data_IF_600149671505
#
_entry.id   IF_600149671505
#
_cell.length_a   1.000
_cell.length_b   1.000
_cell.length_c   1.000
_cell.angle_alpha   90.00
_cell.angle_beta   90.00
_cell.angle_gamma   90.00
#
_symmetry.space_group_name_H-M   'P 1'
#
loop_
_entity.id
_entity.type
_entity.pdbx_description
1 polymer ?
#
# COMPACT_ATOMS: atom_id res chain seq x y z
N UNK A 1 -36.47 50.05 11.07
CA UNK A 1 -35.01 50.77 10.48
C UNK A 1 -34.01 49.60 10.20
N UNK A 2 -33.96 48.91 10.76
CA UNK A 2 -32.57 47.50 11.28
C UNK A 2 -32.83 46.58 9.92
N UNK A 3 -33.85 46.24 9.64
CA UNK A 3 -33.96 45.31 8.56
C UNK A 3 -33.93 45.77 6.77
N UNK A 4 -33.75 47.34 6.82
CA UNK A 4 -33.28 47.61 5.52
C UNK A 4 -31.81 48.00 5.49
N UNK A 5 -31.26 47.90 6.72
CA UNK A 5 -30.08 48.21 6.88
C UNK A 5 -29.18 46.85 6.57
N UNK A 6 -29.63 45.82 7.40
CA UNK A 6 -28.86 44.42 6.31
C UNK A 6 -29.07 43.81 5.02
N UNK A 7 -30.14 44.32 4.56
CA UNK A 7 -30.36 44.01 3.32
C UNK A 7 -29.53 44.88 2.28
N UNK A 8 -29.38 45.78 2.64
CA UNK A 8 -28.04 46.83 2.11
C UNK A 8 -26.49 46.60 2.38
N UNK A 9 -26.28 46.19 3.47
CA UNK A 9 -25.58 45.30 3.80
C UNK A 9 -25.08 43.49 2.97
N UNK A 10 -26.12 43.26 2.85
CA UNK A 10 -25.78 41.60 1.79
C UNK A 10 -25.90 42.04 0.52
N UNK A 11 -26.64 43.64 -0.12
CA UNK A 11 -26.06 43.84 -1.54
C UNK A 11 -24.76 44.38 -1.48
N UNK A 12 -24.12 45.00 -0.61
CA UNK A 12 -22.78 45.36 -0.52
C UNK A 12 -22.25 44.32 -0.87
N UNK A 13 -22.30 43.24 0.41
CA UNK A 13 -20.97 42.36 0.16
C UNK A 13 -21.10 41.49 -1.24
N UNK A 14 -22.34 41.06 -1.73
CA UNK A 14 -22.54 40.40 -2.88
C UNK A 14 -21.63 40.94 -3.86
N UNK A 15 -22.13 42.90 -3.77
CA UNK A 15 -20.98 43.40 -4.42
C UNK A 15 -19.66 43.79 -5.33
N UNK A 16 -19.53 43.88 -3.63
CA UNK A 16 -17.48 43.61 -3.30
C UNK A 16 -17.24 42.32 -4.07
N UNK A 17 -17.64 41.39 -3.38
CA UNK A 17 -17.68 39.68 -3.90
C UNK A 17 -17.33 39.77 -5.50
N UNK A 18 -18.44 40.33 -6.26
CA UNK A 18 -18.38 40.11 -7.43
C UNK A 18 -17.36 41.39 -7.79
N UNK A 19 -16.96 42.21 -7.82
CA UNK A 19 -16.39 42.94 -7.99
C UNK A 19 -14.66 42.43 -7.94
N UNK A 20 -14.75 41.53 -7.00
CA UNK A 20 -12.94 40.84 -6.55
C UNK A 20 -12.90 39.77 -7.37
N UNK A 21 -14.34 39.03 -7.80
CA UNK A 21 -14.21 37.81 -8.65
C UNK A 21 -14.12 38.34 -9.87
N UNK A 22 -14.45 39.78 -10.39
CA UNK A 22 -13.99 39.85 -11.95
C UNK A 22 -12.72 40.93 -12.06
N UNK A 23 -12.14 41.55 -10.94
CA UNK A 23 -11.00 41.88 -10.82
C UNK A 23 -9.58 40.75 -11.05
N UNK A 24 -9.96 39.60 -10.08
CA UNK A 24 -9.30 38.32 -10.21
C UNK A 24 -8.92 37.52 -11.23
N UNK A 25 -10.79 37.70 -11.97
CA UNK A 25 -10.73 37.10 -13.67
C UNK A 25 -10.01 37.92 -14.52
N UNK A 26 -9.94 39.39 -14.52
CA UNK A 26 -9.69 39.90 -15.67
C UNK A 26 -7.99 40.30 -14.74
N UNK A 27 -7.54 39.86 -14.22
CA UNK A 27 -6.25 40.36 -13.81
C UNK A 27 -5.40 38.99 -14.15
N UNK A 28 -6.28 37.65 -13.99
CA UNK A 28 -5.50 36.44 -14.57
C UNK A 28 -5.48 36.36 -16.15
N UNK A 29 -6.64 36.71 -16.66
CA UNK A 29 -6.70 37.06 -17.92
C UNK A 29 -5.66 37.78 -19.02
N UNK A 30 -5.07 38.76 -18.02
CA UNK A 30 -3.70 39.35 -18.42
C UNK A 30 -2.70 38.93 -18.55
N UNK A 31 -2.57 37.75 -17.40
CA UNK A 31 -1.20 37.44 -16.92
C UNK A 31 -1.06 36.10 -17.64
N UNK A 32 -2.17 35.60 -18.35
CA UNK A 32 -2.30 34.25 -19.56
C UNK A 32 -1.48 34.28 -20.52
N UNK A 33 -0.41 33.99 -20.72
CA UNK A 33 0.17 34.02 -22.24
C UNK A 33 -0.78 32.26 -22.94
N UNK A 34 -1.40 32.77 -23.47
CA UNK A 34 -1.99 31.73 -24.85
C UNK A 34 -1.17 29.83 -24.64
N UNK A 35 -2.50 29.45 -23.42
CA UNK A 35 -2.43 28.22 -24.00
C UNK A 35 -3.99 27.84 -24.49
N UNK A 36 -4.19 27.46 -25.13
CA UNK A 36 -5.75 26.93 -25.88
C UNK A 36 -5.83 25.60 -25.22
N UNK A 37 -6.48 25.03 -24.09
CA UNK A 37 -7.01 23.58 -24.07
C UNK A 37 -6.89 23.71 -22.64
N UNK A 38 -7.92 22.75 -21.72
CA UNK A 38 -7.81 22.40 -20.20
C UNK A 38 -9.26 23.00 -19.26
N UNK A 39 -10.13 23.58 -19.73
CA UNK A 39 -11.33 23.99 -18.81
C UNK A 39 -11.37 22.44 -18.31
N UNK A 40 -12.07 21.37 -18.91
CA UNK A 40 -12.16 20.28 -18.48
C UNK A 40 -11.67 19.09 -17.98
N UNK A 41 -10.13 19.53 -17.77
CA UNK A 41 -9.83 18.38 -17.27
C UNK A 41 -9.32 18.60 -15.55
N UNK A 42 -9.67 19.96 -15.45
CA UNK A 42 -9.51 20.85 -14.01
C UNK A 42 -10.44 20.63 -13.24
N UNK A 43 -11.91 20.72 -14.35
CA UNK A 43 -12.99 20.62 -13.15
C UNK A 43 -12.81 18.59 -13.06
N UNK A 44 -12.48 17.68 -13.96
CA UNK A 44 -12.59 16.48 -13.44
C UNK A 44 -11.21 16.34 -12.39
N UNK A 45 -10.23 16.75 -11.94
CA UNK A 45 -9.26 16.83 -11.43
C UNK A 45 -9.80 17.29 -10.13
N UNK A 46 -10.37 18.86 -10.35
CA UNK A 46 -11.17 19.07 -9.03
C UNK A 46 -12.39 18.42 -8.24
N UNK A 47 -13.05 17.93 -9.41
CA UNK A 47 -13.94 16.76 -8.86
C UNK A 47 -13.16 15.81 -8.23
N UNK A 48 -12.51 15.01 -8.96
CA UNK A 48 -11.62 14.18 -8.66
C UNK A 48 -11.35 14.26 -6.84
N UNK A 49 -10.69 15.18 -6.98
CA UNK A 49 -10.03 15.25 -5.67
C UNK A 49 -10.75 16.18 -4.44
N UNK A 50 -12.09 16.41 -5.02
CA UNK A 50 -12.92 16.49 -4.14
C UNK A 50 -14.00 15.41 -3.59
N UNK A 51 -13.55 14.77 -4.56
CA UNK A 51 -14.22 13.17 -4.42
C UNK A 51 -13.70 12.31 -3.09
N UNK A 52 -12.12 12.51 -3.55
CA UNK A 52 -11.33 12.18 -2.58
C UNK A 52 -11.30 12.61 -1.28
N UNK A 53 -11.27 13.88 -0.97
CA UNK A 53 -11.54 14.32 -0.22
C UNK A 53 -12.95 14.41 0.87
N UNK A 54 -13.97 14.10 0.03
CA UNK A 54 -15.14 13.51 0.57
C UNK A 54 -15.47 12.00 0.97
N UNK A 55 -14.44 11.04 -0.06
CA UNK A 55 -14.70 9.26 0.30
C UNK A 55 -13.57 9.07 1.64
N UNK A 56 -12.75 9.89 1.36
CA UNK A 56 -11.40 9.88 2.67
C UNK A 56 -11.72 11.08 4.03
N UNK A 57 -13.27 10.86 4.39
CA UNK A 57 -13.46 11.80 5.61
C UNK A 57 -13.35 10.96 6.35
N UNK A 58 -12.77 11.60 7.82
CA UNK A 58 -12.10 11.03 8.93
C UNK A 58 -13.28 10.53 9.42
N UNK A 59 -13.63 8.79 9.75
CA UNK A 59 -14.33 8.25 10.55
C UNK A 59 -13.76 7.73 11.75
N UNK A 60 -14.19 8.09 13.07
CA UNK A 60 -13.67 7.68 14.27
C UNK A 60 -13.55 6.26 14.36
N UNK A 61 -12.61 5.11 14.54
CA UNK A 61 -12.81 3.49 14.48
C UNK A 61 -12.91 3.46 15.93
N UNK A 62 -13.86 1.85 16.13
CA UNK A 62 -14.11 1.91 17.83
C UNK A 62 -13.39 1.00 17.92
N UNK A 63 -12.06 0.49 17.50
CA UNK A 63 -10.64 0.09 18.53
C UNK A 63 -10.39 1.19 19.85
N UNK A 64 -9.65 0.01 20.99
CA UNK A 64 -9.41 0.55 21.73
C UNK A 64 -8.15 1.81 21.36
N UNK A 65 -7.40 1.91 20.27
CA UNK A 65 -6.83 2.45 19.22
C UNK A 65 -7.12 2.91 17.94
N UNK A 66 -7.18 3.87 17.53
CA UNK A 66 -7.13 4.01 15.91
C UNK A 66 -5.89 4.64 15.11
N UNK A 67 -5.69 3.91 14.75
CA UNK A 67 -4.46 4.29 13.32
C UNK A 67 -4.89 5.62 12.95
N UNK A 68 -6.23 5.86 12.44
CA UNK A 68 -6.49 7.57 12.26
C UNK A 68 -6.84 8.62 12.84
N UNK A 69 -6.34 8.55 14.69
CA UNK A 69 -6.02 9.41 15.19
C UNK A 69 -5.09 10.86 14.71
N UNK A 70 -4.98 11.68 14.84
CA UNK A 70 -4.21 13.09 14.25
C UNK A 70 -3.65 13.33 15.42
N UNK A 71 -2.62 14.11 14.69
CA UNK A 71 -2.38 15.11 16.62
C UNK A 71 -1.36 14.14 16.97
N UNK A 72 -1.34 12.86 17.69
CA UNK A 72 -0.99 11.88 17.95
C UNK A 72 0.58 11.88 18.33
N UNK A 73 1.14 12.28 16.96
CA UNK A 73 2.62 12.47 16.62
C UNK A 73 3.29 13.10 15.29
N UNK A 74 3.56 14.16 15.44
CA UNK A 74 4.04 15.28 14.15
C UNK A 74 4.89 14.08 12.80
N UNK A 75 5.35 13.11 13.59
CA UNK A 75 6.35 12.31 12.78
C UNK A 75 5.45 11.33 11.59
N UNK A 76 4.26 11.07 12.60
CA UNK A 76 3.17 9.83 12.02
C UNK A 76 2.50 10.60 11.17
N UNK A 77 2.20 12.10 11.07
CA UNK A 77 1.35 13.17 10.42
C UNK A 77 1.90 13.22 9.53
N UNK A 78 3.43 13.91 9.51
CA UNK A 78 4.23 14.35 8.11
C UNK A 78 3.81 13.29 6.95
N UNK A 79 4.22 11.94 7.48
CA UNK A 79 4.20 10.78 6.79
C UNK A 79 3.00 9.88 6.14
N UNK A 80 2.14 9.76 6.87
CA UNK A 80 0.82 9.11 6.93
C UNK A 80 -0.01 9.82 5.54
N UNK A 81 -0.34 9.88 4.41
CA UNK A 81 -1.31 10.33 3.53
C UNK A 81 -2.64 9.44 3.13
N UNK A 82 -3.84 10.33 4.03
CA UNK A 82 -5.02 9.50 3.89
C UNK A 82 -5.30 8.81 2.40
N UNK A 83 -5.25 10.11 1.15
CA UNK A 83 -5.34 10.02 0.21
C UNK A 83 -4.80 8.98 -0.86
N UNK A 84 -3.67 8.04 -0.43
CA UNK A 84 -3.32 7.63 -1.08
C UNK A 84 -3.99 6.10 -1.40
N UNK A 85 -3.97 5.23 -2.01
CA UNK A 85 -4.87 4.23 -2.51
C UNK A 85 -3.59 3.08 -2.74
N UNK A 86 -3.67 1.92 -1.78
CA UNK A 86 -2.63 0.92 -1.78
C UNK A 86 -3.10 -0.19 -2.73
N UNK A 87 -4.54 -0.54 -3.17
CA UNK A 87 -4.39 -1.31 -4.50
C UNK A 87 -4.48 -0.40 -5.90
N UNK A 88 -4.51 -1.32 -7.08
CA UNK A 88 -4.44 -0.94 -8.19
C UNK A 88 -5.82 -1.28 -8.62
N UNK A 89 -6.65 -0.15 -9.46
CA UNK A 89 -7.65 -0.36 -10.10
C UNK A 89 -7.85 0.13 -11.39
N UNK A 90 -8.72 0.32 -12.20
CA UNK A 90 -8.42 0.68 -13.52
C UNK A 90 -8.84 2.07 -13.67
N UNK A 91 -9.58 2.48 -12.56
CA UNK A 91 -9.81 4.20 -12.30
C UNK A 91 -8.67 4.49 -11.74
N UNK A 92 -7.86 4.23 -11.03
CA UNK A 92 -6.51 4.91 -10.38
C UNK A 92 -5.62 4.08 -10.88
N UNK A 93 -5.10 3.60 -12.59
CA UNK A 93 -3.92 3.07 -12.88
C UNK A 93 -3.16 3.71 -13.53
N UNK A 94 -3.33 5.67 -13.53
CA UNK A 94 -2.55 6.04 -14.11
C UNK A 94 -1.60 6.93 -13.25
N UNK A 95 0.02 6.62 -13.59
CA UNK A 95 0.95 6.75 -12.98
C UNK A 95 1.80 8.31 -13.36
N UNK A 96 2.17 9.25 -12.93
CA UNK A 96 2.33 10.50 -13.02
C UNK A 96 3.95 9.88 -13.59
N UNK A 97 4.62 10.34 -14.49
CA UNK A 97 5.79 10.08 -15.49
C UNK A 97 7.08 10.18 -14.04
N UNK A 98 6.86 10.76 -13.30
CA UNK A 98 8.39 10.55 -12.20
C UNK A 98 8.40 9.29 -11.37
N UNK A 99 6.88 8.99 -11.51
CA UNK A 99 6.60 7.88 -10.27
C UNK A 99 6.73 6.82 -11.45
N UNK A 100 6.27 6.57 -12.67
CA UNK A 100 6.37 5.31 -13.42
C UNK A 100 8.36 5.46 -13.72
N UNK A 101 8.94 6.43 -13.93
CA UNK A 101 10.00 6.67 -14.40
C UNK A 101 11.24 5.94 -13.48
N UNK A 102 10.83 5.59 -12.00
CA UNK A 102 11.34 5.83 -10.35
C UNK A 102 10.83 4.16 -10.42
N UNK A 103 9.85 4.08 -11.06
CA UNK A 103 9.17 2.47 -10.80
C UNK A 103 10.19 1.19 -11.90
N UNK A 104 10.10 1.75 -12.86
CA UNK A 104 11.15 1.20 -13.91
C UNK A 104 12.65 1.01 -13.67
N UNK A 105 12.89 1.88 -12.92
CA UNK A 105 14.12 1.59 -12.26
C UNK A 105 14.77 0.80 -11.46
N UNK A 106 13.63 0.22 -10.93
CA UNK A 106 13.59 -0.90 -9.64
C UNK A 106 14.47 -1.80 -9.62
N UNK A 107 13.93 -2.51 -11.24
CA UNK A 107 14.48 -3.79 -11.58
C UNK A 107 14.89 -4.07 -13.39
N UNK A 108 15.05 -2.67 -13.67
CA UNK A 108 15.54 -1.99 -14.83
C UNK A 108 15.66 -2.97 -16.43
N UNK A 109 13.99 -3.37 -16.41
CA UNK A 109 13.89 -4.26 -17.78
C UNK A 109 14.38 -3.74 -18.94
N UNK A 110 14.78 -4.67 -19.52
CA UNK A 110 15.85 -4.15 -21.29
C UNK A 110 14.63 -3.53 -21.80
N UNK A 111 13.50 -3.90 -21.97
CA UNK A 111 12.82 -3.83 -22.63
C UNK A 111 10.97 -3.85 -22.51
N UNK A 112 10.91 -3.30 -21.58
CA UNK A 112 9.28 -3.33 -21.11
C UNK A 112 8.22 -3.36 -22.06
N UNK A 113 7.04 -4.12 -21.82
CA UNK A 113 6.24 -3.51 -23.03
C UNK A 113 5.52 -2.67 -22.16
N UNK A 114 4.28 -1.85 -22.86
CA UNK A 114 3.33 -0.47 -22.72
C UNK A 114 2.91 -0.98 -21.02
N UNK A 115 2.81 0.44 -20.39
CA UNK A 115 2.13 -0.07 -19.10
C UNK A 115 0.54 0.12 -19.27
N UNK A 116 0.07 0.61 -20.27
CA UNK A 116 -1.59 1.22 -19.98
C UNK A 116 -1.90 -0.51 -20.73
N UNK A 117 -1.50 -1.10 -22.02
CA UNK A 117 -1.61 -2.50 -22.34
C UNK A 117 -1.53 -3.75 -21.57
N UNK A 118 -0.61 -3.54 -21.06
CA UNK A 118 -0.36 -4.84 -20.36
C UNK A 118 -1.43 -4.07 -18.62
N UNK A 119 -1.70 -3.50 -19.04
CA UNK A 119 -3.09 -3.12 -17.95
C UNK A 119 -4.75 -3.23 -18.06
N UNK A 120 -4.79 -2.93 -19.50
CA UNK A 120 -5.84 -3.77 -19.97
C UNK A 120 -5.81 -5.40 -20.01
N UNK A 121 -5.03 -5.64 -20.15
CA UNK A 121 -4.91 -6.81 -20.49
C UNK A 121 -4.67 -7.60 -18.73
N UNK A 122 -4.76 -7.05 -18.03
CA UNK A 122 -4.50 -7.46 -16.50
C UNK A 122 -5.85 -7.55 -16.10
N UNK A 123 -6.40 -6.41 -16.14
CA UNK A 123 -7.66 -5.77 -15.84
C UNK A 123 -9.17 -6.73 -16.26
N UNK A 124 -8.87 -7.23 -17.92
CA UNK A 124 -9.79 -8.48 -18.26
C UNK A 124 -9.65 -10.03 -17.46
N UNK A 125 -8.32 -10.09 -16.72
CA UNK A 125 -8.24 -11.24 -16.31
C UNK A 125 -8.52 -11.41 -14.37
N UNK A 126 -8.82 -10.31 -13.99
CA UNK A 126 -8.48 -10.04 -12.79
C UNK A 126 -9.18 -8.64 -12.14
N UNK A 127 -10.25 -8.44 -10.92
CA UNK A 127 -10.70 -7.78 -10.71
C UNK A 127 -10.20 -6.24 -10.82
N UNK A 128 -10.57 -5.18 -11.20
CA UNK A 128 -10.09 -3.94 -11.67
C UNK A 128 -11.07 -2.74 -10.96
N UNK A 129 -12.32 -2.98 -10.51
CA UNK A 129 -12.45 -1.91 -9.70
C UNK A 129 -13.10 -2.42 -8.27
N UNK A 130 -12.19 -3.13 -7.11
CA UNK A 130 -11.66 -2.83 -6.01
C UNK A 130 -11.87 -1.98 -5.18
N UNK A 131 -12.60 -2.14 -4.25
CA UNK A 131 -12.45 -0.85 -3.10
C UNK A 131 -10.82 -1.31 -2.58
N UNK A 132 -10.06 0.43 -3.07
CA UNK A 132 -8.70 0.26 -2.61
C UNK A 132 -8.71 0.54 -1.13
N UNK A 133 -9.45 0.26 -0.03
CA UNK A 133 -9.24 0.11 1.44
C UNK A 133 -9.76 -0.93 1.85
N UNK A 134 -10.30 -1.89 0.36
CA UNK A 134 -10.69 -3.32 1.17
C UNK A 134 -11.54 -2.96 1.83
N UNK A 135 -12.78 -2.17 1.52
CA UNK A 135 -13.95 -2.07 2.74
C UNK A 135 -14.03 -1.80 4.05
N UNK A 136 -12.54 -1.02 4.24
CA UNK A 136 -12.60 -0.82 5.98
C UNK A 136 -13.50 0.26 6.13
N UNK A 137 -14.08 0.61 5.39
CA UNK A 137 -15.83 2.03 5.72
C UNK A 137 -16.88 1.26 6.09
N UNK A 138 -17.21 -0.17 6.32
CA UNK A 138 -18.03 -1.55 6.64
C UNK A 138 -17.83 -1.99 7.94
N UNK A 139 -16.78 -1.75 8.81
CA UNK A 139 -16.54 -1.82 9.69
C UNK A 139 -15.79 -0.93 10.92
N UNK A 140 -16.75 -1.26 11.93
CA UNK A 140 -16.33 -0.70 13.25
C UNK A 140 -14.95 -0.29 13.70
N UNK A 141 -14.49 -1.12 13.57
CA UNK A 141 -12.79 -1.74 14.39
C UNK A 141 -12.53 -2.88 13.49
N UNK A 142 -11.34 -2.37 12.68
CA UNK A 142 -10.42 -3.97 11.64
C UNK A 142 -8.92 -3.99 12.23
N UNK A 143 -8.70 -4.96 13.33
CA UNK A 143 -7.50 -5.45 13.80
C UNK A 143 -6.70 -6.25 12.96
N UNK A 144 -5.22 -6.19 12.33
CA UNK A 144 -5.11 -7.05 11.77
C UNK A 144 -3.26 -7.18 12.11
N UNK A 145 -2.79 -8.66 11.89
CA UNK A 145 -1.90 -9.07 11.72
C UNK A 145 -1.56 -9.17 11.01
N UNK A 146 0.21 -8.49 11.18
CA UNK A 146 1.15 -8.60 10.12
C UNK A 146 2.41 -9.61 10.21
N UNK A 147 2.47 -11.35 9.57
CA UNK A 147 3.34 -11.96 10.23
C UNK A 147 4.56 -12.10 9.26
N UNK A 148 5.92 -11.40 9.55
CA UNK A 148 6.87 -11.59 8.60
C UNK A 148 7.50 -13.11 9.06
N UNK A 149 8.64 -13.06 8.62
CA UNK A 149 9.18 -14.46 8.30
C UNK A 149 10.29 -14.63 9.29
N UNK A 150 10.57 -13.70 10.45
CA UNK A 150 11.78 -13.97 11.17
C UNK A 150 11.72 -15.57 11.71
N UNK A 151 12.56 -16.19 12.24
CA UNK A 151 13.29 -16.85 12.97
C UNK A 151 12.87 -16.93 14.45
N UNK A 152 12.22 -15.50 15.03
CA UNK A 152 12.34 -15.24 16.57
C UNK A 152 10.78 -15.96 16.50
N UNK A 153 9.66 -16.13 15.13
CA UNK A 153 8.32 -16.38 15.59
C UNK A 153 8.73 -18.40 15.85
N UNK A 154 10.00 -18.92 16.26
CA UNK A 154 9.84 -20.13 16.46
C UNK A 154 10.27 -20.60 18.32
N UNK A 155 9.00 -21.29 18.60
CA UNK A 155 8.73 -21.72 20.06
C UNK A 155 7.43 -20.37 20.85
N UNK A 156 7.74 -19.52 19.42
CA UNK A 156 6.92 -17.99 20.54
C UNK A 156 4.92 -18.17 20.83
N UNK A 157 4.65 -19.45 20.17
CA UNK A 157 3.45 -19.79 20.95
C UNK A 157 2.50 -18.58 20.56
N UNK A 158 2.46 -17.60 19.51
CA UNK A 158 1.64 -16.41 19.09
C UNK A 158 0.41 -17.19 18.18
N UNK A 159 0.26 -18.10 17.98
CA UNK A 159 -0.31 -18.79 16.90
C UNK A 159 -2.22 -18.64 17.10
N UNK A 160 -2.31 -18.65 17.95
CA UNK A 160 -3.72 -18.54 18.93
C UNK A 160 -4.52 -17.08 18.58
N UNK A 161 -3.31 -16.15 18.97
CA UNK A 161 -3.48 -14.72 18.98
C UNK A 161 -3.38 -13.95 17.50
N UNK A 162 -2.72 -14.70 16.94
CA UNK A 162 -2.40 -13.99 15.62
C UNK A 162 -4.27 -14.27 14.74
N UNK A 163 -3.96 -15.80 15.32
CA UNK A 163 -5.77 -16.04 14.51
C UNK A 163 -6.80 -15.71 14.78
N UNK A 164 -6.62 -14.85 16.45
CA UNK A 164 -7.63 -14.13 16.44
C UNK A 164 -7.99 -12.77 15.88
N UNK A 165 -6.90 -11.86 15.32
CA UNK A 165 -7.20 -11.21 14.18
C UNK A 165 -8.53 -10.88 13.55
N UNK A 166 -8.86 -10.08 12.31
CA UNK A 166 -10.18 -10.03 11.57
C UNK A 166 -9.10 -10.26 10.21
N UNK A 167 -8.02 -9.32 10.11
CA UNK A 167 -6.91 -9.71 8.91
C UNK A 167 -5.45 -10.19 9.43
N UNK A 168 -5.20 -11.56 8.78
CA UNK A 168 -4.05 -12.27 8.77
C UNK A 168 -3.08 -11.80 7.87
N UNK A 169 -2.14 -10.73 7.32
CA UNK A 169 -1.75 -10.88 6.38
C UNK A 169 -0.10 -11.13 6.48
N UNK A 170 0.07 -12.43 5.67
CA UNK A 170 1.38 -12.88 5.25
C UNK A 170 2.67 -12.63 3.99
N UNK A 171 3.73 -13.08 4.09
CA UNK A 171 4.23 -12.96 2.67
C UNK A 171 5.17 -14.05 2.51
N UNK A 172 5.73 -14.04 1.06
CA UNK A 172 6.67 -14.64 0.10
C UNK A 172 6.17 -16.02 0.02
N UNK A 173 7.43 -17.06 0.75
CA UNK A 173 7.02 -18.14 0.57
C UNK A 173 6.60 -18.98 2.06
N UNK A 174 6.35 -17.85 3.40
CA UNK A 174 6.10 -18.19 4.12
C UNK A 174 5.12 -19.33 4.73
N UNK A 175 5.42 -20.78 5.48
CA UNK A 175 4.17 -21.60 5.40
C UNK A 175 3.49 -21.45 6.35
N UNK A 176 2.34 -21.74 6.80
CA UNK A 176 1.90 -22.03 7.58
C UNK A 176 1.71 -23.12 8.63
N UNK A 177 1.69 -24.32 7.86
CA UNK A 177 1.90 -26.02 8.08
C UNK A 177 2.79 -26.46 8.50
N UNK A 178 2.75 -26.95 9.78
CA UNK A 178 3.94 -27.42 10.86
C UNK A 178 4.06 -26.44 11.90
N UNK A 179 4.12 -25.38 11.72
CA UNK A 179 4.01 -24.26 12.52
C UNK A 179 3.18 -23.11 13.03
N UNK A 180 1.88 -23.94 12.88
CA UNK A 180 0.48 -23.32 13.81
C UNK A 180 0.70 -22.59 14.94
N UNK A 181 1.52 -23.85 15.89
CA UNK A 181 1.16 -22.90 17.51
C UNK A 181 2.34 -21.65 16.97
N UNK A 182 3.08 -21.47 16.07
CA UNK A 182 3.66 -20.75 16.19
C UNK A 182 3.35 -19.20 16.11
N UNK A 183 2.86 -19.44 14.64
CA UNK A 183 2.45 -18.65 13.10
C UNK A 183 1.22 -18.54 13.19
N UNK A 184 0.47 -19.21 13.52
CA UNK A 184 -1.09 -19.37 12.90
C UNK A 184 -1.63 -20.18 11.92
N UNK A 185 -2.61 -20.83 11.69
CA UNK A 185 -3.44 -20.98 10.66
C UNK A 185 -4.08 -20.10 9.45
N UNK A 186 -4.69 -19.49 10.15
CA UNK A 186 -5.72 -18.31 9.18
C UNK A 186 -4.41 -16.98 8.29
N UNK A 187 -5.28 -17.07 7.14
CA UNK A 187 -4.28 -16.23 6.41
C UNK A 187 -5.51 -15.64 5.85
N UNK A 188 -5.83 -14.35 5.16
CA UNK A 188 -7.03 -13.24 4.63
C UNK A 188 -6.49 -12.98 3.67
N UNK A 189 -4.83 -12.40 3.50
CA UNK A 189 -3.94 -11.85 2.72
C UNK A 189 -2.77 -12.36 2.35
N UNK A 190 -1.71 -12.70 1.33
CA UNK A 190 -0.24 -12.86 0.96
C UNK A 190 -0.17 -11.69 0.32
N UNK A 191 1.06 -11.13 0.58
CA UNK A 191 1.74 -10.03 -0.46
C UNK A 191 2.96 -10.79 -0.66
N UNK A 192 3.08 -11.07 -2.18
CA UNK A 192 4.26 -11.76 -2.78
C UNK A 192 4.11 -11.28 -4.42
N UNK A 193 5.46 -11.80 -5.07
CA UNK A 193 6.18 -11.39 -6.08
C UNK A 193 6.33 -13.35 -6.90
N UNK A 194 6.35 -12.46 -8.59
CA UNK A 194 6.83 -14.27 -9.21
C UNK A 194 8.00 -14.88 -8.59
N UNK A 195 8.88 -14.55 -7.93
CA UNK A 195 10.12 -14.99 -7.57
C UNK A 195 9.95 -15.60 -6.28
N UNK A 196 9.13 -15.20 -5.63
CA UNK A 196 8.68 -15.58 -3.86
C UNK A 196 7.21 -16.13 -4.48
N UNK A 197 6.67 -16.46 -4.71
CA UNK A 197 5.86 -17.38 -4.73
C UNK A 197 5.24 -18.53 -4.22
N UNK A 198 4.42 -18.82 -3.95
CA UNK A 198 4.18 -20.00 -3.21
C UNK A 198 2.27 -20.63 -3.54
N UNK A 199 1.67 -21.76 -3.50
CA UNK A 199 0.50 -21.75 -3.62
C UNK A 199 -0.58 -21.91 -2.56
N UNK A 200 -1.27 -21.25 -2.77
CA UNK A 200 -2.02 -20.08 -1.41
C UNK A 200 -3.31 -21.11 -0.66
N UNK A 201 -4.43 -21.22 -0.27
CA UNK A 201 -5.06 -21.82 0.05
C UNK A 201 -6.31 -21.09 -0.48
N UNK A 202 -7.40 -21.90 -1.29
CA UNK A 202 -8.47 -21.18 -2.19
C UNK A 202 -9.06 -20.13 -1.49
N UNK A 203 -9.75 -19.74 -0.62
CA UNK A 203 -10.06 -18.23 0.32
C UNK A 203 -9.12 -17.03 0.79
N UNK A 204 -7.45 -17.62 -0.09
CA UNK A 204 -6.93 -16.18 0.54
C UNK A 204 -7.01 -15.10 -0.64
N UNK A 205 -7.00 -13.89 -0.72
CA UNK A 205 -6.71 -12.87 -1.60
C UNK A 205 -5.05 -13.01 -1.38
N UNK A 206 -4.93 -13.23 -2.65
CA UNK A 206 -3.03 -12.75 -3.03
C UNK A 206 -2.80 -11.75 -3.55
N UNK A 207 -1.84 -10.92 -2.47
CA UNK A 207 -1.75 -9.01 -3.23
C UNK A 207 -0.45 -9.27 -3.82
N UNK A 208 -0.21 -9.45 -4.94
CA UNK A 208 0.79 -8.76 -6.31
C UNK A 208 1.39 -7.97 -5.87
N UNK A 209 2.82 -7.89 -5.43
CA UNK A 209 3.74 -6.65 -5.02
C UNK A 209 4.80 -6.47 -6.74
N UNK A 210 4.31 -5.89 -7.75
CA UNK A 210 4.80 -5.83 -9.18
C UNK A 210 6.04 -4.98 -9.01
N UNK A 211 7.34 -5.30 -9.06
CA UNK A 211 8.34 -4.58 -9.32
C UNK A 211 9.25 -4.24 -10.64
N UNK A 212 8.40 -4.65 -11.42
CA UNK A 212 8.70 -4.43 -13.05
C UNK A 212 7.44 -5.17 -13.77
N UNK A 213 7.12 -4.56 -14.66
CA UNK A 213 5.82 -4.91 -15.67
C UNK A 213 5.56 -6.60 -16.00
N UNK A 214 6.52 -7.06 -16.30
CA UNK A 214 6.73 -8.45 -16.58
C UNK A 214 5.80 -9.29 -15.32
N UNK A 215 5.95 -8.81 -14.10
CA UNK A 215 5.03 -9.21 -12.83
C UNK A 215 3.62 -9.09 -13.03
N UNK A 216 3.21 -8.26 -13.50
CA UNK A 216 2.12 -8.08 -14.18
C UNK A 216 1.60 -8.72 -15.56
N UNK A 217 2.36 -8.84 -16.10
CA UNK A 217 2.25 -10.00 -17.11
C UNK A 217 2.23 -11.58 -16.58
N UNK A 218 3.08 -11.45 -15.94
CA UNK A 218 2.88 -12.55 -15.68
C UNK A 218 1.60 -13.42 -14.24
N UNK A 219 1.28 -12.57 -14.10
CA UNK A 219 -0.43 -12.93 -13.21
C UNK A 219 -1.03 -13.50 -14.52
N UNK A 220 -1.33 -12.23 -15.67
CA UNK A 220 -2.33 -12.70 -16.57
C UNK A 220 -1.68 -13.92 -17.23
N UNK A 221 -0.02 -14.61 -17.37
CA UNK A 221 0.38 -16.17 -17.77
C UNK A 221 -0.49 -16.80 -16.95
N UNK A 222 0.16 -16.55 -16.02
CA UNK A 222 0.15 -18.07 -14.88
C UNK A 222 -1.15 -18.27 -14.71
N UNK A 223 -2.19 -17.14 -15.10
CA UNK A 223 -3.81 -18.24 -14.54
C UNK A 223 -4.63 -18.55 -16.30
N UNK A 224 -3.94 -18.02 -17.15
CA UNK A 224 -3.89 -18.31 -18.10
C UNK A 224 -3.57 -19.22 -19.49
N UNK A 225 -2.40 -19.03 -20.04
CA UNK A 225 -1.53 -19.77 -20.96
C UNK A 225 -0.35 -20.15 -20.53
N UNK A 226 0.27 -19.66 -19.13
CA UNK A 226 1.41 -20.73 -18.25
C UNK A 226 2.80 -20.09 -19.48
N UNK A 227 3.00 -19.03 -20.42
CA UNK A 227 3.88 -19.14 -21.66
C UNK A 227 5.23 -18.33 -20.38
N UNK A 228 5.09 -17.56 -19.32
CA UNK A 228 6.40 -17.33 -18.43
C UNK A 228 6.73 -18.01 -17.29
N UNK A 229 7.61 -18.83 -17.40
CA UNK A 229 8.60 -19.52 -17.01
C UNK A 229 9.81 -18.99 -15.96
N UNK A 230 10.07 -17.98 -16.64
CA UNK A 230 11.16 -17.10 -16.18
C UNK A 230 11.33 -15.74 -15.75
N UNK A 231 11.94 -15.43 -14.65
CA UNK A 231 12.56 -13.68 -15.17
C UNK A 231 13.87 -13.27 -15.15
N UNK A 232 14.77 -13.25 -13.94
CA UNK A 232 16.17 -13.25 -13.74
C UNK A 232 16.46 -14.61 -12.98
N UNK A 233 15.13 -15.41 -12.12
CA UNK A 233 15.14 -17.03 -12.02
C UNK A 233 13.68 -17.19 -12.27
N UNK A 234 13.73 -19.00 -11.93
CA UNK A 234 12.76 -19.86 -12.37
C UNK A 234 11.44 -18.90 -12.04
N UNK A 235 10.50 -18.90 -12.33
CA UNK A 235 8.86 -18.47 -11.77
C UNK A 235 7.75 -19.79 -12.29
N UNK A 236 7.00 -19.83 -11.23
CA UNK A 236 6.01 -20.49 -11.65
C UNK A 236 5.39 -20.08 -12.94
N UNK A 237 5.08 -21.19 -13.82
CA UNK A 237 4.37 -20.67 -14.96
C UNK A 237 2.87 -21.36 -15.07
N UNK A 238 2.06 -21.67 -13.76
CA UNK A 238 1.04 -21.92 -13.75
C UNK A 238 1.03 -22.02 -12.20
N UNK A 239 0.14 -21.12 -11.41
CA UNK A 239 -0.84 -21.16 -10.26
C UNK A 239 -2.25 -21.03 -10.01
N UNK A 240 -2.78 -21.93 -8.39
CA UNK A 240 -4.27 -22.23 -8.65
C UNK A 240 -4.74 -21.26 -7.77
N UNK A 241 -4.36 -20.26 -7.81
CA UNK A 241 -5.30 -18.95 -7.10
C UNK A 241 -6.16 -18.47 -8.14
N UNK A 242 -7.23 -18.29 -7.87
CA UNK A 242 -8.41 -18.08 -8.69
C UNK A 242 -8.69 -16.46 -9.07
N UNK A 243 -8.79 -15.87 -10.05
CA UNK A 243 -8.65 -14.64 -10.74
C UNK A 243 -8.97 -13.70 -9.48
N UNK A 244 -10.39 -13.95 -9.37
CA UNK A 244 -11.11 -12.95 -8.33
C UNK A 244 -10.24 -12.58 -6.79
N UNK A 245 -9.70 -13.43 -6.62
CA UNK A 245 -8.67 -13.72 -5.08
C UNK A 245 -7.20 -12.60 -5.28
N UNK A 246 -7.05 -11.99 -6.70
CA UNK A 246 -5.45 -11.29 -7.20
C UNK A 246 -6.24 -10.14 -6.45
N UNK A 247 -5.32 -9.66 -6.05
CA UNK A 247 -5.32 -8.05 -5.77
C UNK A 247 -4.01 -7.88 -6.59
N UNK A 248 -3.86 -6.15 -6.71
CA UNK A 248 -2.70 -5.62 -7.15
C UNK A 248 -2.21 -4.54 -6.54
N UNK A 249 -0.72 -4.64 -5.46
CA UNK A 249 -0.08 -3.37 -5.00
C UNK A 249 0.09 -2.31 -5.69
N UNK A 250 -0.02 -1.39 -5.39
CA UNK A 250 -0.36 0.29 -6.55
C UNK A 250 1.16 0.53 -6.13
N UNK A 251 1.63 0.74 -7.60
CA UNK A 251 3.34 0.85 -7.82
C UNK A 251 3.58 2.67 -7.22
N UNK A 252 2.42 3.57 -7.29
CA UNK A 252 2.41 4.77 -6.39
C UNK A 252 2.42 4.54 -5.36
N UNK A 253 1.42 3.77 -4.53
CA UNK A 253 1.86 3.68 -3.21
C UNK A 253 3.30 2.64 -2.92
N UNK A 254 3.91 2.21 -3.63
CA UNK A 254 5.30 1.56 -3.40
C UNK A 254 5.96 2.47 -3.56
N UNK A 255 6.10 3.62 -4.32
CA UNK A 255 6.74 5.25 -4.16
C UNK A 255 6.43 5.97 -2.73
N UNK A 256 5.34 5.71 -3.01
CA UNK A 256 4.76 6.93 -1.24
C UNK A 256 5.91 5.89 -0.41
N UNK A 257 5.55 4.84 0.21
CA UNK A 257 6.20 3.77 0.65
C UNK A 257 7.83 4.37 1.16
N UNK A 258 8.53 4.42 -0.71
CA UNK A 258 10.09 4.70 0.04
C UNK A 258 10.59 6.29 0.16
N UNK A 259 9.57 7.17 -0.51
CA UNK A 259 9.49 8.48 -0.51
C UNK A 259 9.36 8.71 0.88
N UNK A 260 8.23 8.66 1.91
CA UNK A 260 7.40 9.15 2.86
C UNK A 260 8.05 8.61 4.26
N UNK A 261 8.16 6.88 3.76
CA UNK A 261 8.12 6.44 4.73
C UNK A 261 9.80 5.71 5.38
N UNK A 262 10.56 5.90 3.74
CA UNK A 262 11.99 5.15 4.18
C UNK A 262 12.83 6.04 3.47
N UNK A 263 12.12 7.38 3.66
CA UNK A 263 12.76 8.87 3.20
C UNK A 263 14.32 8.88 1.95
N UNK A 264 14.03 7.96 0.93
CA UNK A 264 14.53 7.39 0.03
C UNK A 264 15.96 6.66 0.37
N UNK A 265 15.92 5.74 1.59
CA UNK A 265 16.84 4.84 2.33
C UNK A 265 16.52 3.35 1.63
N UNK A 266 17.70 2.76 1.24
CA UNK A 266 18.20 1.30 0.33
C UNK A 266 17.31 2.12 -1.24
N UNK A 267 17.73 0.63 -2.23
CA UNK A 267 17.17 1.10 -3.63
C UNK A 267 15.78 1.40 -3.94
N UNK A 268 15.06 -0.33 -2.98
CA UNK A 268 13.27 0.10 -2.95
C UNK A 268 13.24 -0.38 -1.34
N UNK A 269 11.91 -0.24 -0.98
CA UNK A 269 11.37 -1.43 0.17
C UNK A 269 11.20 -2.48 -0.29
N UNK A 270 11.67 -3.69 1.00
CA UNK A 270 11.17 -4.66 1.23
C UNK A 270 9.82 -4.85 1.34
N UNK A 271 9.27 -6.65 1.15
CA UNK A 271 8.12 -7.06 1.10
C UNK A 271 7.47 -7.10 2.51
N UNK A 272 8.35 -6.78 3.05
CA UNK A 272 8.08 -6.24 4.78
C UNK A 272 7.49 -5.11 5.34
N UNK A 273 8.18 -4.19 4.93
CA UNK A 273 7.67 -2.79 4.96
C UNK A 273 6.75 -2.33 4.17
N UNK A 274 6.67 -3.09 3.15
CA UNK A 274 5.32 -2.66 2.63
C UNK A 274 4.29 -2.95 3.03
N UNK A 275 4.59 -4.44 3.88
CA UNK A 275 3.05 -4.97 4.33
C UNK A 275 2.89 -4.06 5.57
N UNK A 276 3.46 -3.75 6.19
CA UNK A 276 3.23 -2.83 7.41
C UNK A 276 2.55 -1.47 7.20
N UNK A 277 3.05 -0.79 5.90
CA UNK A 277 2.51 0.28 5.29
C UNK A 277 1.34 0.22 4.98
N UNK A 278 0.90 -0.77 3.88
CA UNK A 278 -0.26 -1.14 3.55
C UNK A 278 -1.09 -1.52 4.57
N UNK A 279 -1.32 -2.29 5.79
CA UNK A 279 -1.62 -2.54 7.20
C UNK A 279 -2.01 -0.97 8.05
N UNK A 280 -1.63 -0.02 7.55
CA UNK A 280 -1.68 1.10 8.43
C UNK A 280 -3.15 2.01 7.52
N UNK A 281 -2.83 1.82 6.29
CA UNK A 281 -3.94 2.18 5.70
C UNK A 281 -4.88 1.26 5.60
N UNK A 282 -5.19 0.09 5.38
CA UNK A 282 -6.85 -0.93 5.48
C UNK A 282 -6.75 -1.13 6.47
N UNK A 283 -6.54 -0.95 7.39
CA UNK A 283 -6.67 -1.50 8.99
C UNK A 283 -6.60 -0.51 10.50
N UNK A 284 -7.38 -0.57 10.94
CA UNK A 284 -7.45 0.52 12.77
C UNK A 284 -6.99 0.48 13.35
N UNK A 285 -5.94 -0.99 13.88
CA UNK A 285 -5.11 -1.72 14.79
C UNK A 285 -4.02 -2.45 14.25
N UNK A 286 -2.91 -2.84 14.21
CA UNK A 286 -1.90 -3.49 13.27
C UNK A 286 -0.58 -3.92 14.77
N UNK A 287 -0.67 -5.52 14.53
CA UNK A 287 0.03 -6.02 15.76
C UNK A 287 1.20 -6.93 14.44
N UNK A 288 2.51 -6.64 14.60
CA UNK A 288 3.62 -7.03 13.53
C UNK A 288 4.20 -8.84 14.58
N UNK A 289 4.29 -9.06 13.98
CA UNK A 289 4.92 -10.80 14.62
C UNK A 289 5.99 -11.02 13.17
N UNK A 290 6.91 -11.67 14.28
CA UNK A 290 8.20 -12.18 13.08
C UNK A 290 8.83 -11.26 12.60
N UNK A 291 8.90 -9.72 12.55
CA UNK A 291 9.76 -8.81 12.15
C UNK A 291 11.33 -8.45 12.98
N UNK A 292 12.25 -8.17 12.67
CA UNK A 292 14.13 -8.26 12.89
C UNK A 292 14.46 -9.51 13.13
N UNK A 293 15.67 -9.77 14.04
CA UNK A 293 15.90 -10.49 14.50
C UNK A 293 15.50 -11.53 15.46
N UNK A 294 16.47 -12.48 15.41
CA UNK A 294 16.37 -13.43 16.73
C UNK A 294 16.56 -12.57 18.31
N UNK A 295 16.25 -13.07 19.13
CA UNK A 295 16.75 -12.41 20.90
C UNK A 295 18.99 -12.90 20.36
N UNK A 296 19.18 -13.80 19.14
CA UNK A 296 20.68 -13.78 19.34
C UNK A 296 20.87 -13.10 18.56
N UNK A 297 20.72 -12.35 17.54
CA UNK A 297 20.87 -11.11 16.25
C UNK A 297 20.73 -11.68 15.39
N UNK A 298 20.32 -13.16 15.00
CA UNK A 298 20.68 -14.09 13.42
C UNK A 298 18.95 -13.40 13.42
N UNK A 299 19.21 -13.44 11.56
CA UNK A 299 18.41 -13.81 10.58
C UNK A 299 18.41 -14.77 9.63
N UNK A 300 17.03 -15.33 10.18
CA UNK A 300 16.48 -16.37 9.26
C UNK A 300 15.16 -16.83 9.75
N UNK A 301 14.96 -17.73 8.77
CA UNK A 301 13.33 -17.55 8.68
C UNK A 301 12.76 -18.31 9.34
N UNK A 302 11.43 -18.45 9.94
CA UNK A 302 10.88 -19.62 10.77
C UNK A 302 11.02 -20.84 10.15
N UNK A 303 11.13 -21.26 8.82
CA UNK A 303 11.05 -22.59 8.60
C UNK A 303 11.97 -23.27 7.79
N UNK A 304 12.84 -22.73 7.91
CA UNK A 304 14.32 -23.13 6.97
C UNK A 304 15.54 -22.94 7.35
N UNK A 305 16.75 -23.54 7.33
CA UNK A 305 17.56 -22.92 7.85
C UNK A 305 18.37 -22.80 7.08
N UNK A 306 18.51 -21.40 6.88
CA UNK A 306 18.98 -20.22 5.34
C UNK A 306 20.31 -20.02 5.78
N UNK A 307 21.21 -21.09 4.86
CA UNK A 307 22.97 -20.47 5.31
C UNK A 307 23.37 -19.45 4.50
N UNK A 308 22.26 -18.77 4.15
CA UNK A 308 22.89 -17.40 3.67
C UNK A 308 21.43 -16.09 4.33
N UNK A 309 21.22 -16.50 5.37
CA UNK A 309 20.63 -16.11 6.85
C UNK A 309 21.59 -14.47 6.49
N UNK A 310 19.99 -13.31 6.55
CA UNK A 310 20.83 -12.16 6.40
C UNK A 310 21.38 -11.46 4.88
N UNK A 311 21.36 -12.15 4.08
CA UNK A 311 22.56 -12.02 2.49
C UNK A 311 21.41 -10.49 1.85
N UNK A 312 20.29 -10.48 2.60
CA UNK A 312 19.50 -8.77 2.25
C UNK A 312 20.00 -7.69 2.87
N UNK A 313 20.98 -7.46 4.29
CA UNK A 313 21.81 -6.44 4.64
C UNK A 313 23.10 -6.31 4.13
N UNK A 314 23.41 -7.54 2.89
CA UNK A 314 24.59 -7.37 2.36
C UNK A 314 24.25 -6.97 1.07
N UNK A 315 23.22 -6.98 0.44
CA UNK A 315 22.98 -6.40 -1.27
C UNK A 315 22.62 -5.22 -1.04
N UNK A 316 22.47 -4.12 0.10
CA UNK A 316 22.38 -3.03 0.24
C UNK A 316 20.30 -2.72 -0.93
N UNK A 317 19.90 -4.00 -1.17
CA UNK A 317 18.68 -3.67 -2.21
C UNK A 317 17.87 -2.32 -1.07
N UNK A 318 17.75 -3.37 -0.01
CA UNK A 318 16.76 -2.98 0.98
C UNK A 318 17.88 -2.20 2.42
N UNK A 319 17.01 -1.25 3.04
CA UNK A 319 17.77 -0.84 4.35
C UNK A 319 16.87 -1.16 5.39
N UNK A 320 17.74 -2.68 5.19
CA UNK A 320 17.05 -3.22 6.77
C UNK A 320 16.90 -2.86 8.42
N UNK A 321 18.21 -2.45 8.15
CA UNK A 321 18.17 -0.85 9.36
C UNK A 321 17.20 0.00 9.88
N UNK A 322 17.09 0.80 8.67
CA UNK A 322 15.93 1.84 8.52
C UNK A 322 14.87 1.45 8.60
N UNK A 323 14.22 -0.05 7.66
CA UNK A 323 12.92 -0.08 7.93
C UNK A 323 12.87 -0.72 9.27
N UNK A 324 13.72 -1.23 10.50
CA UNK A 324 13.59 -1.70 11.28
C UNK A 324 13.29 -0.27 12.47
N UNK A 325 13.80 0.91 12.17
CA UNK A 325 14.11 2.00 12.50
C UNK A 325 12.45 2.56 12.40
N UNK A 326 11.97 2.62 11.29
CA UNK A 326 10.27 2.81 10.87
C UNK A 326 9.40 1.90 11.92
N UNK A 327 9.62 0.81 12.03
CA UNK A 327 8.68 -0.05 12.89
C UNK A 327 8.58 0.27 14.47
N UNK A 328 9.69 0.23 14.62
CA UNK A 328 10.35 0.67 16.21
C UNK A 328 9.38 1.98 16.76
N UNK A 329 9.77 2.71 15.83
CA UNK A 329 9.11 4.16 15.85
C UNK A 329 7.48 4.52 15.83
N UNK A 330 7.28 3.60 14.98
CA UNK A 330 5.80 3.53 15.42
C UNK A 330 5.10 2.65 15.99
N UNK A 331 6.23 1.31 16.41
CA UNK A 331 5.46 1.05 17.81
C UNK A 331 5.86 1.85 19.06
N UNK A 332 6.93 3.09 19.46
CA UNK A 332 7.22 3.76 20.30
C UNK A 332 5.75 4.89 20.53
N UNK A 333 5.02 5.07 19.54
CA UNK A 333 4.34 5.87 19.17
C UNK A 333 2.74 5.66 19.40
N UNK A 334 2.78 4.36 19.90
CA UNK A 334 1.42 3.43 19.88
C UNK A 334 0.85 3.03 18.58
N UNK A 335 0.77 3.29 17.52
CA UNK A 335 0.22 3.00 16.28
C UNK A 335 0.53 1.51 15.41
N UNK A 336 1.17 0.88 16.40
CA UNK A 336 1.18 -0.40 16.25
C UNK A 336 1.99 -1.12 17.47
N UNK A 337 1.75 -2.50 17.75
CA UNK A 337 2.40 -3.25 18.70
C UNK A 337 3.69 -4.11 18.01
N UNK A 338 4.71 -4.28 18.61
CA UNK A 338 5.63 -5.30 17.86
C UNK A 338 5.99 -6.67 18.86
N UNK A 339 5.41 -7.80 18.47
CA UNK A 339 5.41 -8.93 19.30
C UNK A 339 7.33 -9.65 19.17
N UNK A 340 8.33 -9.54 19.83
CA UNK A 340 9.55 -9.87 19.70
C UNK A 340 9.65 -11.48 19.38
N UNK A 341 8.99 -12.33 19.90
CA UNK A 341 9.29 -13.81 19.70
C UNK A 341 10.32 -14.09 20.64
N UNK A 342 11.20 -14.84 20.43
CA UNK A 342 12.27 -15.62 20.82
C UNK A 342 13.72 -15.08 20.52
#
# INVERSE_FOLDING_TARGET
>A
MAAIRRRTLKVLTLLVLFIFLTSFLLNYSHNAVTTSWFPKQIVIELSENFKKLMTYSHRPCTCARCLSQRGVSPWFDERFNWSVQPLLTAQNALLEDSTYSWWLKLQREKRPSDLNDTLKMLFRVVPGNVDPLLQKKSQGCRRCAVVGNSGNLRGSEYGSQIDGHDFVLRMNKAPTAGFEVDVGSKTTHHLMYPESFRELAHNVSMVLVPFKILDLEWVVSATTTGTISHTYVPVPAKIKVKKDQILIYHPAFMKYVFDSWLQGHGRYPSTGILSVIFSLHVCDEVDLYGFGADSKGNWHHYWENNPSAGAFRKTGVHDGDFESLVTATLASIDKVRIFKGR
#
